data_IF_716185371467
#
_entry.id   IF_716185371467
#
_cell.length_a   1.000
_cell.length_b   1.000
_cell.length_c   1.000
_cell.angle_alpha   90.00
_cell.angle_beta   90.00
_cell.angle_gamma   90.00
#
_symmetry.space_group_name_H-M   'P 1'
#
loop_
_entity.id
_entity.type
_entity.pdbx_description
1 polymer ?
#
# COMPACT_ATOMS: atom_id res chain seq x y z
N UNK A 1 1.07 -13.58 35.26
CA UNK A 1 1.40 -13.68 33.72
C UNK A 1 0.77 -14.58 33.21
N UNK A 2 0.05 -14.28 31.94
CA UNK A 2 -1.27 -14.74 31.51
C UNK A 2 -0.45 -15.55 30.41
N UNK A 3 -0.97 -16.78 30.26
CA UNK A 3 -0.41 -18.28 29.53
C UNK A 3 -1.75 -18.61 28.97
N UNK A 4 -1.51 -18.70 27.53
CA UNK A 4 -3.05 -18.97 26.50
C UNK A 4 -2.45 -20.09 25.32
N UNK A 5 -2.46 -21.27 25.63
CA UNK A 5 -2.37 -22.45 24.89
C UNK A 5 -3.32 -22.58 23.74
N UNK A 6 -3.17 -22.12 22.13
CA UNK A 6 -3.98 -22.47 21.63
C UNK A 6 -3.34 -23.18 20.66
N UNK A 7 -5.00 -24.30 20.86
CA UNK A 7 -4.71 -25.90 20.37
C UNK A 7 -5.72 -26.14 19.13
N UNK A 8 -4.98 -26.89 17.96
CA UNK A 8 -6.18 -27.29 16.71
C UNK A 8 -5.17 -27.29 15.83
N UNK A 9 -5.10 -26.97 14.61
CA UNK A 9 -4.43 -26.47 13.45
C UNK A 9 -3.87 -25.35 13.44
N UNK A 10 -2.52 -25.48 12.66
CA UNK A 10 -1.54 -24.61 13.03
C UNK A 10 -0.80 -24.04 11.80
N UNK A 11 -1.11 -23.26 10.75
CA UNK A 11 0.18 -23.16 9.87
C UNK A 11 0.91 -21.91 10.19
N UNK A 12 2.61 -22.20 10.43
CA UNK A 12 3.04 -21.17 10.75
C UNK A 12 3.79 -20.55 10.22
N UNK A 13 4.21 -21.41 8.58
CA UNK A 13 5.04 -20.68 7.50
C UNK A 13 6.44 -20.26 8.03
N UNK A 14 6.85 -21.20 8.72
CA UNK A 14 8.18 -21.56 8.67
C UNK A 14 8.61 -22.81 8.51
N UNK A 15 9.43 -22.94 7.35
CA UNK A 15 10.08 -23.98 6.43
C UNK A 15 10.50 -24.98 7.05
N UNK A 16 11.03 -24.87 8.07
CA UNK A 16 11.47 -25.89 8.76
C UNK A 16 10.29 -26.87 9.81
N UNK A 17 9.11 -25.86 10.26
CA UNK A 17 8.37 -26.58 11.08
C UNK A 17 6.86 -26.36 10.56
N UNK A 18 6.24 -26.73 9.22
CA UNK A 18 5.29 -25.84 8.28
C UNK A 18 4.37 -25.73 9.07
N UNK A 19 3.76 -26.77 9.64
CA UNK A 19 2.44 -26.84 10.57
C UNK A 19 3.13 -27.49 11.78
N UNK A 20 2.13 -26.71 12.84
CA UNK A 20 2.05 -27.53 14.24
C UNK A 20 0.16 -27.65 14.75
N UNK A 21 0.84 -28.52 16.15
CA UNK A 21 -0.53 -28.53 16.94
C UNK A 21 -1.32 -27.55 17.83
N UNK A 22 -0.05 -26.95 18.70
CA UNK A 22 -0.14 -26.12 19.23
C UNK A 22 0.68 -24.79 19.66
N UNK A 23 0.50 -23.67 20.05
CA UNK A 23 1.32 -22.88 20.44
C UNK A 23 0.68 -22.01 21.51
N UNK A 24 1.73 -21.79 22.32
CA UNK A 24 2.06 -21.06 23.99
C UNK A 24 2.32 -19.38 23.49
N UNK A 25 1.22 -18.87 24.19
CA UNK A 25 1.38 -17.49 24.39
C UNK A 25 2.07 -17.43 25.88
N UNK A 26 2.78 -16.44 26.33
CA UNK A 26 3.50 -15.74 27.84
C UNK A 26 3.09 -14.40 27.47
N UNK A 27 2.32 -13.85 28.17
CA UNK A 27 2.31 -11.87 28.43
C UNK A 27 2.19 -11.24 26.70
N UNK A 28 1.61 -12.26 25.68
CA UNK A 28 1.30 -11.61 25.27
C UNK A 28 2.40 -11.90 23.55
N UNK A 29 3.21 -12.52 23.60
CA UNK A 29 3.75 -13.23 22.95
C UNK A 29 4.21 -14.41 22.67
N UNK A 30 4.17 -15.38 21.64
CA UNK A 30 4.94 -16.24 21.07
C UNK A 30 5.87 -16.99 21.70
N UNK A 31 5.72 -17.65 23.07
CA UNK A 31 6.65 -18.00 23.98
C UNK A 31 7.35 -20.11 23.26
N UNK A 32 6.45 -20.75 22.27
CA UNK A 32 6.77 -22.02 22.28
C UNK A 32 5.51 -22.21 21.18
N UNK A 33 6.01 -23.19 20.08
CA UNK A 33 5.34 -23.93 19.04
C UNK A 33 5.55 -25.48 19.38
N UNK A 34 4.23 -26.34 19.09
CA UNK A 34 3.91 -27.58 19.73
C UNK A 34 4.82 -28.13 21.25
N UNK A 35 4.28 -27.36 21.97
CA UNK A 35 4.59 -27.72 23.48
C UNK A 35 3.90 -28.43 24.25
N UNK A 36 4.40 -29.60 24.97
CA UNK A 36 3.95 -30.48 26.23
C UNK A 36 3.13 -29.36 27.29
N UNK A 37 3.94 -28.64 27.57
CA UNK A 37 2.98 -27.41 28.76
C UNK A 37 1.53 -27.22 28.70
N UNK A 38 1.24 -28.22 29.61
CA UNK A 38 -0.42 -27.74 30.10
C UNK A 38 -0.32 -27.32 31.50
N UNK A 39 0.35 -27.12 32.48
CA UNK A 39 -0.19 -26.81 33.87
C UNK A 39 -0.43 -25.52 33.98
N UNK A 40 -1.39 -24.87 34.42
CA UNK A 40 -1.47 -22.99 34.72
C UNK A 40 -1.55 -22.96 33.72
N UNK A 41 -2.35 -23.05 32.54
CA UNK A 41 -2.61 -22.43 31.32
C UNK A 41 -4.09 -22.55 30.86
N UNK A 42 -4.60 -21.50 30.37
CA UNK A 42 -5.71 -21.27 30.16
C UNK A 42 -5.81 -21.84 28.08
N UNK A 43 -6.43 -22.27 27.64
CA UNK A 43 -6.60 -23.48 26.55
C UNK A 43 -8.19 -22.81 25.91
N UNK A 44 -7.66 -22.20 24.56
CA UNK A 44 -8.28 -22.14 23.35
C UNK A 44 -8.13 -22.92 22.22
N UNK A 45 -9.36 -24.19 22.40
CA UNK A 45 -9.54 -24.81 21.42
C UNK A 45 -9.72 -24.04 19.77
N UNK A 46 -9.27 -24.27 19.00
CA UNK A 46 -9.98 -24.20 17.53
C UNK A 46 -10.66 -25.12 17.12
N UNK A 47 -12.00 -24.59 16.62
CA UNK A 47 -13.41 -25.35 16.10
C UNK A 47 -13.21 -25.72 14.64
N UNK A 48 -13.58 -26.95 14.29
CA UNK A 48 -13.50 -27.56 12.77
C UNK A 48 -13.05 -26.65 11.66
N UNK A 49 -12.13 -26.18 11.14
CA UNK A 49 -11.51 -25.47 9.86
C UNK A 49 -11.34 -24.01 10.13
N UNK A 50 -11.14 -24.15 11.73
CA UNK A 50 -10.21 -22.55 12.24
C UNK A 50 -8.84 -23.38 11.90
N UNK A 51 -7.87 -21.92 11.37
CA UNK A 51 -6.68 -22.44 11.29
C UNK A 51 -5.60 -21.32 11.73
N UNK A 52 -5.44 -21.49 12.91
CA UNK A 52 -4.13 -20.59 13.51
C UNK A 52 -3.47 -19.76 12.47
N UNK A 53 -2.86 -18.95 12.21
CA UNK A 53 -1.28 -18.81 11.21
C UNK A 53 -1.05 -17.20 11.43
N UNK A 54 0.51 -16.94 10.75
CA UNK A 54 0.37 -15.52 10.99
C UNK A 54 -0.64 -14.30 10.07
N UNK A 55 -0.79 -13.54 10.60
CA UNK A 55 -1.10 -11.97 10.00
C UNK A 55 -0.91 -11.40 8.82
N UNK A 56 -1.01 -11.06 7.67
CA UNK A 56 -1.01 -10.50 6.55
C UNK A 56 -0.39 -9.17 6.96
N UNK A 57 0.68 -8.68 5.78
CA UNK A 57 1.06 -7.41 6.12
C UNK A 57 0.68 -6.63 4.37
N UNK A 58 0.67 -5.56 4.43
CA UNK A 58 0.42 -4.86 3.38
C UNK A 58 1.51 -3.28 3.22
N UNK A 59 2.92 -4.11 2.56
CA UNK A 59 4.20 -2.88 2.47
C UNK A 59 4.13 -1.73 1.93
N UNK A 60 2.65 -1.54 1.34
CA UNK A 60 2.86 -0.38 0.65
C UNK A 60 1.04 0.09 0.84
N UNK A 61 0.47 0.72 1.10
CA UNK A 61 -0.75 1.77 1.05
C UNK A 61 -0.57 3.13 1.28
N UNK A 62 -1.48 3.85 0.76
CA UNK A 62 -1.68 5.29 0.83
C UNK A 62 -2.96 5.58 1.69
N UNK A 63 -2.70 5.44 3.36
CA UNK A 63 -3.57 5.23 4.24
C UNK A 63 -4.82 6.46 4.63
N UNK A 64 -4.25 7.66 4.36
CA UNK A 64 -4.99 8.94 3.99
C UNK A 64 -5.48 9.43 2.84
N UNK A 65 -4.97 8.76 1.94
CA UNK A 65 -5.74 8.49 0.71
C UNK A 65 -6.98 7.69 0.44
N UNK A 66 -6.59 6.65 1.13
CA UNK A 66 -7.40 5.26 1.18
C UNK A 66 -8.50 5.89 2.07
N UNK A 67 -8.42 6.66 2.98
CA UNK A 67 -9.65 7.25 4.10
C UNK A 67 -10.34 8.05 2.93
N UNK A 68 -9.68 9.03 2.37
CA UNK A 68 -10.13 9.85 1.80
C UNK A 68 -11.08 9.77 0.82
N UNK A 69 -10.98 8.33 -0.21
CA UNK A 69 -11.30 7.39 -1.09
C UNK A 69 -12.74 7.35 -0.63
N UNK A 70 -13.11 6.94 0.47
CA UNK A 70 -14.30 6.02 1.18
C UNK A 70 -14.98 7.33 1.62
N UNK A 71 -14.15 8.88 1.60
CA UNK A 71 -15.12 10.33 1.90
C UNK A 71 -15.52 10.89 0.20
N UNK A 72 -15.14 10.22 -0.83
CA UNK A 72 -15.06 10.85 -2.36
C UNK A 72 -16.72 10.09 -2.34
N UNK A 73 -17.07 10.46 -3.79
CA UNK A 73 -18.22 9.89 -4.70
C UNK A 73 -17.21 8.94 -5.56
N UNK A 74 -17.73 7.56 -5.63
CA UNK A 74 -16.66 6.61 -6.16
C UNK A 74 -17.34 6.74 -7.53
N UNK A 75 -16.24 6.60 -8.61
CA UNK A 75 -16.47 6.27 -10.10
C UNK A 75 -16.03 4.93 -10.76
N UNK A 76 -15.24 4.31 -10.29
CA UNK A 76 -14.28 3.63 -10.16
C UNK A 76 -15.16 2.56 -11.06
N UNK A 77 -16.80 2.37 -11.12
CA UNK A 77 -17.28 1.49 -12.30
C UNK A 77 -17.47 1.80 -13.41
N UNK A 78 -17.24 3.58 -14.15
CA UNK A 78 -16.94 4.61 -14.91
C UNK A 78 -16.69 3.78 -16.06
N UNK A 79 -16.84 3.15 -17.50
CA UNK A 79 -16.24 2.87 -18.98
C UNK A 79 -17.06 4.21 -19.61
N UNK A 80 -17.47 5.17 -20.03
CA UNK A 80 -17.28 6.00 -20.06
C UNK A 80 -17.58 7.74 -20.23
N UNK A 81 -17.27 8.63 -20.48
CA UNK A 81 -17.31 9.83 -20.00
C UNK A 81 -18.96 10.19 -19.40
N UNK A 82 -19.75 9.70 -20.18
CA UNK A 82 -21.14 10.02 -20.36
C UNK A 82 -21.38 9.08 -18.84
N UNK A 83 -21.23 8.16 -18.70
CA UNK A 83 -22.04 7.75 -17.64
C UNK A 83 -20.85 7.48 -16.01
N UNK A 84 -19.65 8.41 -16.43
CA UNK A 84 -18.86 8.87 -15.09
C UNK A 84 -19.77 10.22 -14.86
N UNK A 85 -20.55 11.30 -16.01
CA UNK A 85 -21.09 12.17 -15.71
C UNK A 85 -22.59 11.97 -15.33
N UNK A 86 -23.42 10.67 -15.51
CA UNK A 86 -24.63 10.69 -15.40
C UNK A 86 -24.49 10.01 -13.97
N UNK A 87 -23.15 9.36 -13.43
CA UNK A 87 -23.11 9.13 -11.47
C UNK A 87 -22.79 10.29 -10.78
N UNK A 88 -21.51 11.39 -11.97
CA UNK A 88 -21.65 12.53 -10.89
C UNK A 88 -22.39 13.29 -10.65
N UNK A 89 -23.55 13.51 -11.63
CA UNK A 89 -24.83 14.24 -11.86
C UNK A 89 -25.53 14.34 -10.05
N UNK A 90 -25.34 12.92 -9.75
CA UNK A 90 -25.93 12.47 -8.11
C UNK A 90 -24.99 12.83 -6.93
N UNK A 91 -23.72 13.74 -7.22
CA UNK A 91 -22.73 13.69 -6.24
C UNK A 91 -23.23 14.64 -5.14
N UNK A 92 -23.04 14.78 -4.59
CA UNK A 92 -23.45 15.74 -3.24
C UNK A 92 -22.29 16.79 -2.97
N UNK A 93 -22.31 18.31 -2.78
CA UNK A 93 -21.33 18.77 -2.10
C UNK A 93 -21.20 18.40 -0.26
N UNK A 94 -19.95 17.93 0.24
CA UNK A 94 -19.29 17.52 1.27
C UNK A 94 -19.89 18.94 2.50
N UNK A 95 -19.50 19.05 3.46
CA UNK A 95 -19.67 19.79 4.53
C UNK A 95 -18.81 21.40 4.00
N UNK A 96 -17.77 20.82 3.22
CA UNK A 96 -16.83 21.99 2.84
C UNK A 96 -17.28 22.49 1.77
N UNK A 97 -18.15 22.37 1.13
CA UNK A 97 -18.79 22.65 -0.17
C UNK A 97 -18.52 22.64 -1.26
N UNK A 98 -17.73 21.29 -1.46
CA UNK A 98 -17.26 21.03 -2.65
C UNK A 98 -17.69 19.38 -3.13
N UNK A 99 -17.78 19.38 -4.33
CA UNK A 99 -17.79 17.90 -4.65
C UNK A 99 -16.57 16.79 -4.64
N UNK A 100 -16.06 15.83 -4.14
CA UNK A 100 -15.02 15.14 -4.67
C UNK A 100 -15.17 13.73 -5.22
N UNK A 101 -14.67 13.46 -5.80
CA UNK A 101 -15.11 12.27 -6.57
C UNK A 101 -13.72 11.26 -7.03
N UNK A 102 -13.66 10.29 -7.00
CA UNK A 102 -12.70 9.38 -6.99
C UNK A 102 -12.46 8.27 -7.97
N UNK A 103 -11.77 7.75 -8.82
CA UNK A 103 -11.25 5.95 -8.89
C UNK A 103 -11.53 5.44 -10.42
N UNK A 104 -11.99 6.37 -10.86
CA UNK A 104 -12.05 6.44 -12.48
C UNK A 104 -10.64 6.36 -13.23
N UNK A 105 -10.96 5.15 -14.09
CA UNK A 105 -9.50 4.68 -14.67
C UNK A 105 -9.78 5.09 -16.77
N UNK A 106 -8.84 6.10 -16.88
CA UNK A 106 -8.42 6.77 -18.30
C UNK A 106 -8.86 5.36 -19.51
N UNK A 107 -7.94 5.01 -19.39
CA UNK A 107 -7.97 3.30 -20.04
C UNK A 107 -8.94 2.46 -20.13
N UNK A 108 -9.53 2.34 -19.30
CA UNK A 108 -10.85 1.68 -19.09
C UNK A 108 -12.39 2.54 -19.94
N UNK A 109 -12.02 3.56 -19.87
CA UNK A 109 -13.08 5.05 -20.45
C UNK A 109 -13.20 4.51 -22.33
N UNK A 110 -14.16 4.50 -23.04
CA UNK A 110 -14.41 4.24 -24.01
C UNK A 110 -13.96 5.31 -25.11
N UNK A 111 -13.52 6.68 -24.42
CA UNK A 111 -12.96 7.89 -24.83
C UNK A 111 -11.68 7.79 -24.74
N UNK A 112 -11.20 6.94 -24.11
CA UNK A 112 -9.47 6.74 -23.76
C UNK A 112 -8.87 7.71 -23.58
N UNK A 113 -9.56 8.74 -22.69
CA UNK A 113 -8.68 10.26 -22.07
C UNK A 113 -9.40 10.36 -20.75
N UNK A 114 -8.72 11.61 -20.36
CA UNK A 114 -9.67 11.88 -19.04
C UNK A 114 -10.35 12.66 -19.65
N UNK A 115 -11.95 13.06 -18.35
CA UNK A 115 -12.53 14.38 -18.56
C UNK A 115 -12.10 15.36 -18.50
N UNK A 116 -12.79 16.33 -18.89
CA UNK A 116 -12.08 17.94 -18.90
C UNK A 116 -13.14 18.26 -18.06
N UNK A 117 -12.46 20.04 -18.01
CA UNK A 117 -13.63 21.08 -16.48
C UNK A 117 -14.88 21.25 -17.38
N UNK A 118 -14.50 20.76 -18.80
CA UNK A 118 -15.97 21.16 -19.51
C UNK A 118 -17.17 19.87 -19.37
N UNK A 119 -16.66 19.21 -19.46
CA UNK A 119 -17.15 17.48 -19.50
C UNK A 119 -17.96 18.01 -17.93
N UNK A 120 -17.38 18.45 -17.09
CA UNK A 120 -17.72 18.19 -15.53
C UNK A 120 -18.48 19.60 -14.97
N UNK A 121 -18.45 20.46 -15.61
CA UNK A 121 -19.43 21.89 -15.92
C UNK A 121 -20.61 21.23 -16.08
N UNK A 122 -20.64 20.12 -16.90
CA UNK A 122 -22.40 19.70 -17.82
C UNK A 122 -23.39 19.45 -16.60
N UNK A 123 -22.44 19.02 -14.96
CA UNK A 123 -23.13 17.99 -14.36
C UNK A 123 -23.35 18.65 -13.05
N UNK A 124 -22.00 19.36 -13.00
CA UNK A 124 -21.48 19.76 -11.28
C UNK A 124 -22.29 21.44 -11.16
N UNK A 125 -22.97 21.79 -11.64
CA UNK A 125 -23.61 23.17 -11.41
C UNK A 125 -23.46 24.34 -10.72
N UNK A 126 -22.16 24.16 -11.41
CA UNK A 126 -20.85 25.37 -10.60
C UNK A 126 -20.52 25.76 -9.19
N UNK A 127 -20.71 23.84 -8.54
CA UNK A 127 -19.89 23.43 -7.44
C UNK A 127 -18.67 23.48 -7.46
N UNK A 128 -18.11 23.70 -6.64
CA UNK A 128 -16.45 23.17 -7.26
C UNK A 128 -16.22 21.72 -6.82
N UNK A 129 -15.86 21.78 -8.15
CA UNK A 129 -15.60 19.58 -8.19
C UNK A 129 -14.48 19.59 -8.32
N UNK A 130 -13.65 18.62 -7.58
CA UNK A 130 -12.33 18.20 -8.24
C UNK A 130 -12.61 16.10 -8.13
N UNK A 131 -12.15 15.70 -9.24
CA UNK A 131 -12.04 14.46 -9.38
C UNK A 131 -10.79 13.71 -9.50
N UNK A 132 -10.72 13.25 -8.77
CA UNK A 132 -9.05 12.33 -8.46
C UNK A 132 -9.05 10.93 -9.89
N UNK A 133 -8.35 10.25 -10.42
CA UNK A 133 -8.31 9.24 -11.55
C UNK A 133 -7.73 8.15 -10.10
N UNK A 134 -8.21 7.16 -10.03
CA UNK A 134 -7.53 5.27 -9.85
C UNK A 134 -6.30 6.17 -9.01
N UNK A 135 -5.48 6.16 -10.34
CA UNK A 135 -3.98 6.43 -9.57
C UNK A 135 -3.54 7.54 -8.60
N UNK A 136 -4.44 8.65 -8.59
CA UNK A 136 -4.21 9.86 -7.66
C UNK A 136 -3.11 10.62 -8.49
N UNK A 137 -2.45 10.34 -9.01
CA UNK A 137 -1.40 11.19 -9.86
C UNK A 137 -2.28 12.33 -11.04
N UNK A 138 -3.20 11.98 -11.01
CA UNK A 138 -4.37 12.67 -12.10
C UNK A 138 -5.25 13.42 -11.26
N UNK A 139 -5.70 14.45 -11.04
CA UNK A 139 -6.84 15.44 -10.95
C UNK A 139 -7.53 16.23 -12.23
N UNK A 140 -8.74 15.98 -12.00
CA UNK A 140 -9.67 16.81 -13.34
C UNK A 140 -10.56 17.81 -12.07
N UNK A 141 -10.26 19.05 -12.65
CA UNK A 141 -11.36 20.91 -11.36
C UNK A 141 -11.82 20.90 -12.76
N UNK A 142 -13.24 20.96 -12.06
CA UNK A 142 -14.40 21.97 -13.22
C UNK A 142 -13.96 23.59 -13.44
N UNK A 143 -14.73 24.37 -13.91
CA UNK A 143 -14.39 25.96 -13.61
C UNK A 143 -14.29 26.36 -12.32
N UNK A 144 -15.43 26.00 -11.64
CA UNK A 144 -16.08 26.60 -10.46
C UNK A 144 -14.88 26.44 -9.32
N UNK A 145 -14.10 24.97 -9.31
CA UNK A 145 -12.58 24.87 -8.65
C UNK A 145 -11.56 25.67 -8.99
N UNK A 146 -10.99 25.24 -10.73
CA UNK A 146 -10.05 26.46 -11.08
C UNK A 146 -10.36 27.47 -10.97
N UNK A 147 -11.15 28.31 -10.32
CA UNK A 147 -11.28 30.01 -9.88
C UNK A 147 -10.67 29.75 -8.56
N UNK A 148 -11.85 28.68 -7.50
CA UNK A 148 -11.50 29.13 -6.57
C UNK A 148 -9.70 28.73 -6.33
N UNK A 149 -8.90 27.76 -6.90
CA UNK A 149 -7.63 27.28 -6.82
C UNK A 149 -6.25 28.40 -7.38
N UNK A 150 -7.35 29.55 -8.15
CA UNK A 150 -6.10 30.51 -8.73
C UNK A 150 -5.19 30.15 -10.02
N UNK A 151 -6.17 29.22 -10.62
CA UNK A 151 -5.46 28.32 -12.21
C UNK A 151 -6.40 29.41 -13.42
N UNK A 152 -5.35 29.47 -14.05
CA UNK A 152 -5.61 30.44 -15.28
C UNK A 152 -6.58 29.17 -16.12
N UNK A 153 -7.89 29.83 -16.37
CA UNK A 153 -9.32 29.49 -17.54
C UNK A 153 -8.73 28.55 -18.56
N UNK A 154 -7.64 28.62 -19.06
CA UNK A 154 -7.19 27.94 -20.16
C UNK A 154 -6.75 26.51 -20.14
N UNK A 155 -7.03 25.93 -18.76
CA UNK A 155 -6.33 24.65 -18.70
C UNK A 155 -7.43 23.16 -18.64
N UNK A 156 -7.59 22.75 -19.83
CA UNK A 156 -8.80 21.27 -19.62
C UNK A 156 -9.05 21.05 -18.33
N UNK A 157 -8.15 21.81 -17.05
CA UNK A 157 -8.73 21.12 -16.00
C UNK A 157 -8.22 20.00 -15.10
N UNK A 158 -7.01 19.65 -16.40
CA UNK A 158 -6.40 18.33 -16.04
C UNK A 158 -5.05 18.84 -15.57
N UNK A 159 -4.95 18.24 -13.95
CA UNK A 159 -3.65 18.55 -12.89
C UNK A 159 -2.92 17.49 -13.11
N UNK A 160 -1.63 17.32 -13.53
CA UNK A 160 -0.85 15.78 -13.89
C UNK A 160 0.10 16.44 -12.63
N UNK A 161 0.49 15.39 -11.45
CA UNK A 161 1.47 15.89 -10.70
C UNK A 161 1.33 16.92 -9.76
N UNK A 162 0.37 17.50 -10.21
CA UNK A 162 0.10 19.51 -9.08
C UNK A 162 0.04 19.49 -8.07
N UNK A 163 0.43 18.35 -7.00
CA UNK A 163 0.54 18.52 -5.22
C UNK A 163 0.14 19.90 -4.83
N UNK A 164 1.52 20.80 -5.49
CA UNK A 164 1.41 22.34 -5.00
C UNK A 164 0.17 23.41 -4.98
N UNK A 165 -0.50 23.14 -6.54
CA UNK A 165 -2.34 23.10 -6.47
C UNK A 165 -3.34 22.28 -5.81
N UNK A 166 -3.37 21.37 -5.70
CA UNK A 166 -4.17 20.15 -4.95
C UNK A 166 -3.64 20.41 -3.19
N UNK A 167 -3.31 20.68 -2.88
CA UNK A 167 -2.82 21.46 -1.43
C UNK A 167 -3.79 22.43 -1.09
N UNK A 168 -4.60 23.19 -2.10
CA UNK A 168 -5.24 24.26 -1.65
C UNK A 168 -6.94 23.77 -2.02
N UNK A 169 -7.01 22.67 -2.39
CA UNK A 169 -8.06 22.11 -2.01
C UNK A 169 -8.75 21.74 -0.72
N UNK A 170 -9.93 22.45 -0.30
CA UNK A 170 -10.66 22.32 1.10
C UNK A 170 -9.73 21.09 1.54
N UNK A 171 -9.95 20.69 2.88
CA UNK A 171 -9.71 19.31 3.00
C UNK A 171 -10.70 18.92 3.98
N UNK A 172 -10.76 17.48 3.38
CA UNK A 172 -12.16 16.64 4.51
C UNK A 172 -11.40 16.91 5.70
N UNK A 173 -12.56 16.90 6.60
CA UNK A 173 -12.71 16.84 7.92
C UNK A 173 -12.25 15.85 8.32
N UNK A 174 -11.86 15.88 9.69
CA UNK A 174 -11.15 15.00 10.17
C UNK A 174 -11.93 13.90 10.70
N UNK A 175 -12.87 14.60 11.51
CA UNK A 175 -14.27 13.28 11.98
C UNK A 175 -14.88 12.81 10.55
N UNK A 176 -14.93 13.03 9.46
CA UNK A 176 -14.93 12.00 7.90
C UNK A 176 -14.07 11.47 8.00
N UNK A 177 -12.57 11.89 8.40
CA UNK A 177 -11.54 10.66 7.96
C UNK A 177 -11.26 9.76 9.27
N UNK A 178 -12.00 9.90 10.27
CA UNK A 178 -11.84 8.90 10.87
C UNK A 178 -12.80 8.02 11.21
N UNK A 179 -13.80 8.52 10.61
CA UNK A 179 -15.18 7.60 10.37
C UNK A 179 -14.85 6.52 9.35
N UNK A 180 -14.05 7.29 8.14
CA UNK A 180 -13.65 6.52 7.29
C UNK A 180 -12.68 4.94 7.70
N UNK A 181 -11.59 5.78 7.95
CA UNK A 181 -10.89 4.87 8.99
C UNK A 181 -10.78 3.65 9.65
N UNK A 182 -12.44 3.74 10.81
CA UNK A 182 -13.33 2.83 11.11
C UNK A 182 -13.48 1.64 10.20
N UNK A 183 -14.05 2.21 9.26
CA UNK A 183 -14.59 0.80 8.21
C UNK A 183 -13.45 0.54 7.76
N UNK A 184 -12.46 0.97 6.89
CA UNK A 184 -11.13 0.50 6.44
C UNK A 184 -10.72 -0.57 7.28
N UNK A 185 -10.08 -0.12 8.50
CA UNK A 185 -9.27 -1.28 9.39
C UNK A 185 -10.66 -2.18 10.16
N UNK A 186 -11.85 -2.11 9.99
CA UNK A 186 -12.88 -3.23 10.31
C UNK A 186 -12.53 -3.92 8.85
N UNK A 187 -12.62 -3.51 7.70
CA UNK A 187 -12.35 -4.72 6.39
C UNK A 187 -11.19 -5.12 6.61
N UNK A 188 -10.22 -4.52 6.14
CA UNK A 188 -8.44 -4.94 6.40
C UNK A 188 -8.25 -6.28 7.61
N UNK A 189 -8.90 -5.81 8.70
CA UNK A 189 -8.98 -7.17 10.19
C UNK A 189 -9.96 -8.23 9.57
N UNK A 190 -10.42 -8.17 8.96
CA UNK A 190 -11.61 -9.05 8.46
C UNK A 190 -10.92 -9.87 6.75
N UNK A 191 -10.26 -9.41 6.57
CA UNK A 191 -8.63 -9.69 5.78
C UNK A 191 -7.47 -10.06 6.25
N UNK A 192 -8.00 -10.47 7.22
CA UNK A 192 -6.31 -10.72 8.23
C UNK A 192 -5.22 -9.83 8.27
N UNK A 193 -5.36 -8.41 7.58
CA UNK A 193 -3.99 -7.87 7.58
C UNK A 193 -4.42 -6.88 9.22
N UNK A 194 -2.94 -7.47 9.63
CA UNK A 194 -2.37 -6.72 11.22
C UNK A 194 -1.28 -6.06 10.81
N UNK A 195 -0.57 -5.44 9.81
CA UNK A 195 0.69 -4.20 9.76
C UNK A 195 0.27 -3.96 8.17
N UNK A 196 0.42 -2.93 8.39
CA UNK A 196 0.76 -1.65 7.17
C UNK A 196 1.70 -0.97 7.05
N UNK A 197 2.37 -0.51 5.99
CA UNK A 197 3.25 0.26 5.58
C UNK A 197 2.72 1.33 4.47
N UNK A 198 2.45 2.77 5.15
CA UNK A 198 2.42 4.14 4.67
C UNK A 198 3.48 4.52 4.13
N UNK A 199 2.95 4.61 2.52
CA UNK A 199 4.75 4.72 1.53
C UNK A 199 4.00 6.41 1.16
N UNK A 200 3.55 7.03 1.81
CA UNK A 200 3.17 8.43 1.29
C UNK A 200 4.54 9.53 1.51
N UNK A 201 4.67 10.09 0.36
CA UNK A 201 5.61 10.80 -0.38
C UNK A 201 5.88 12.00 0.50
N UNK A 202 4.57 12.58 0.98
CA UNK A 202 4.02 13.76 1.35
C UNK A 202 4.26 13.79 3.13
N UNK A 203 4.61 12.48 3.86
CA UNK A 203 4.73 12.42 5.09
C UNK A 203 5.29 13.39 5.66
N UNK A 204 4.78 13.96 6.53
CA UNK A 204 5.58 14.66 7.64
C UNK A 204 5.70 14.16 8.99
N UNK A 205 5.89 15.16 10.31
CA UNK A 205 5.83 14.85 11.53
C UNK A 205 3.97 15.16 11.55
N UNK A 206 3.36 15.91 11.18
CA UNK A 206 2.33 16.59 11.13
C UNK A 206 1.05 15.26 10.84
N UNK A 207 1.57 14.29 9.56
CA UNK A 207 1.14 13.19 8.84
C UNK A 207 1.27 12.20 10.13
N UNK A 208 2.13 11.72 10.62
CA UNK A 208 2.77 10.93 11.57
C UNK A 208 1.61 11.18 12.82
N UNK A 209 1.82 12.18 13.33
CA UNK A 209 0.76 12.53 14.27
C UNK A 209 -0.72 12.83 14.49
N UNK A 210 -1.35 12.60 12.90
CA UNK A 210 -2.61 12.47 12.30
C UNK A 210 -2.91 10.73 12.28
N UNK A 211 -2.27 10.39 11.83
CA UNK A 211 -1.93 8.71 11.88
C UNK A 211 -2.06 7.90 12.75
N UNK A 212 -1.10 8.46 14.26
CA UNK A 212 -0.72 8.09 15.57
C UNK A 212 -2.63 8.44 16.04
N UNK A 213 -3.13 9.49 15.78
CA UNK A 213 -4.47 9.86 16.36
C UNK A 213 -5.44 8.81 16.05
N UNK A 214 -5.76 8.37 14.80
CA UNK A 214 -6.67 7.80 14.20
C UNK A 214 -6.13 6.35 14.39
N UNK A 215 -5.21 5.76 14.58
CA UNK A 215 -4.52 4.59 15.54
C UNK A 215 -4.78 4.35 16.40
N UNK A 216 -4.70 4.65 17.99
CA UNK A 216 -5.13 5.41 19.29
C UNK A 216 -6.79 4.81 18.74
N UNK A 217 -7.52 5.44 18.06
CA UNK A 217 -8.69 5.52 18.13
C UNK A 217 -9.93 3.93 17.72
N UNK A 218 -9.18 3.44 16.96
CA UNK A 218 -9.94 2.47 15.94
C UNK A 218 -9.23 1.03 15.93
N UNK A 219 -7.94 0.90 16.63
CA UNK A 219 -7.67 -0.72 16.88
C UNK A 219 -7.17 -0.98 15.09
N UNK A 220 -5.89 -0.22 15.01
CA UNK A 220 -5.41 0.22 14.04
C UNK A 220 -5.02 -1.43 13.77
N UNK A 221 -4.18 -1.84 12.50
CA UNK A 221 -3.03 -2.52 12.18
C UNK A 221 -1.75 -1.93 12.93
N UNK A 222 -0.92 -2.77 13.14
CA UNK A 222 0.28 -1.88 13.06
C UNK A 222 0.89 -0.87 11.85
N UNK A 223 0.93 0.50 12.36
CA UNK A 223 1.25 1.51 11.16
C UNK A 223 3.02 1.20 11.10
N UNK A 224 3.32 1.04 10.12
CA UNK A 224 4.49 1.96 10.08
C UNK A 224 4.58 3.06 8.70
N UNK A 225 4.87 4.10 8.83
CA UNK A 225 4.81 5.18 7.99
C UNK A 225 6.30 5.83 7.50
N UNK A 226 6.54 5.69 6.25
CA UNK A 226 7.27 6.39 5.35
C UNK A 226 7.43 7.86 5.80
N UNK A 227 8.23 8.27 5.69
CA UNK A 227 8.37 10.00 5.94
C UNK A 227 9.33 10.40 4.31
N UNK A 228 8.38 11.34 3.87
CA UNK A 228 8.94 12.40 2.53
C UNK A 228 10.79 12.71 2.73
N UNK A 229 11.51 11.67 1.98
CA UNK A 229 12.90 12.24 1.93
C UNK A 229 13.57 13.62 1.38
N UNK A 230 12.63 14.86 1.26
CA UNK A 230 12.70 15.79 1.81
C UNK A 230 11.72 16.55 3.00
N UNK A 231 11.70 16.08 3.78
CA UNK A 231 10.33 15.98 4.92
C UNK A 231 11.06 15.09 6.42
N UNK A 232 12.11 14.87 6.44
CA UNK A 232 12.44 13.92 7.29
C UNK A 232 12.58 14.53 8.92
N UNK A 233 12.46 16.11 8.81
CA UNK A 233 12.73 17.19 9.37
C UNK A 233 12.98 16.48 11.54
N UNK A 234 14.04 15.89 11.37
CA UNK A 234 14.51 15.54 12.78
C UNK A 234 13.71 13.93 13.69
N UNK A 235 13.13 13.20 12.66
CA UNK A 235 12.58 12.02 12.52
C UNK A 235 14.23 10.74 12.85
N UNK A 236 13.52 10.30 13.39
CA UNK A 236 14.58 9.16 12.93
C UNK A 236 13.94 7.43 12.95
N UNK A 237 14.58 7.18 11.97
CA UNK A 237 14.41 5.10 10.98
C UNK A 237 14.30 4.75 12.26
N UNK A 238 12.84 3.98 12.58
CA UNK A 238 12.58 3.09 13.79
C UNK A 238 12.06 3.79 15.10
N UNK A 239 12.11 5.14 14.72
CA UNK A 239 11.40 5.51 16.44
C UNK A 239 10.13 5.06 16.37
N UNK A 240 9.24 5.19 17.49
CA UNK A 240 7.80 5.15 17.63
C UNK A 240 7.28 6.45 18.18
N UNK A 241 6.12 6.72 17.26
CA UNK A 241 5.84 8.18 17.69
C UNK A 241 3.91 7.72 17.59
N UNK A 242 3.71 8.23 18.56
CA UNK A 242 2.21 8.21 19.04
C UNK A 242 1.46 6.23 18.58
N UNK A 243 2.54 5.56 18.68
CA UNK A 243 1.92 4.24 17.95
C UNK A 243 2.57 4.43 16.83
N UNK A 244 3.04 5.06 15.67
CA UNK A 244 3.29 4.79 14.32
C UNK A 244 4.83 4.53 14.87
N UNK A 245 5.52 3.94 13.94
CA UNK A 245 6.68 3.66 13.48
C UNK A 245 7.33 4.16 12.38
N UNK A 246 8.41 5.08 12.38
CA UNK A 246 8.88 5.90 11.50
C UNK A 246 9.41 4.96 10.41
N UNK A 247 9.36 4.92 9.47
CA UNK A 247 9.73 3.81 7.71
C UNK A 247 10.81 4.35 7.33
N UNK A 248 11.20 4.12 6.28
CA UNK A 248 11.97 4.18 5.06
C UNK A 248 11.73 6.13 4.64
N UNK A 249 12.90 6.69 4.45
CA UNK A 249 12.82 7.89 3.40
C UNK A 249 11.98 7.69 2.18
N UNK A 250 10.93 8.01 1.82
CA UNK A 250 10.05 7.74 0.43
C UNK A 250 10.51 8.70 -0.49
N UNK A 251 10.71 8.34 -1.82
CA UNK A 251 11.86 9.16 -2.55
C UNK A 251 10.76 8.71 -3.82
N UNK A 252 10.05 9.67 -4.32
CA UNK A 252 10.01 10.11 -5.76
C UNK A 252 10.71 10.48 -6.80
N UNK A 253 10.71 9.99 -7.93
CA UNK A 253 11.38 10.28 -9.01
C UNK A 253 10.35 11.51 -8.80
N UNK A 254 11.04 12.74 -9.89
CA UNK A 254 10.37 13.65 -10.29
C UNK A 254 10.06 13.96 -12.15
N UNK A 255 9.13 13.83 -12.43
CA UNK A 255 8.53 13.76 -13.97
C UNK A 255 9.18 14.78 -14.74
N UNK A 256 9.45 16.21 -13.72
CA UNK A 256 9.87 17.38 -14.79
C UNK A 256 11.77 17.55 -14.78
N UNK A 257 11.98 16.03 -14.16
CA UNK A 257 13.53 16.09 -13.45
C UNK A 257 14.08 17.25 -12.57
N UNK A 258 13.60 17.95 -12.01
CA UNK A 258 14.04 19.22 -11.68
C UNK A 258 14.67 18.21 -10.30
N UNK A 259 14.19 17.16 -9.45
CA UNK A 259 14.71 16.74 -8.29
C UNK A 259 15.59 15.41 -8.65
N UNK A 260 16.90 15.94 -8.40
CA UNK A 260 18.02 15.17 -8.65
C UNK A 260 18.16 14.17 -7.74
N UNK A 261 17.54 12.72 -7.81
CA UNK A 261 17.19 11.40 -7.47
C UNK A 261 18.96 10.98 -6.43
N UNK A 262 19.95 11.27 -7.14
CA UNK A 262 21.15 10.64 -6.24
C UNK A 262 21.15 11.86 -4.72
N UNK A 263 20.83 13.05 -5.15
CA UNK A 263 20.92 13.79 -3.82
C UNK A 263 19.66 13.54 -2.68
N UNK A 264 18.77 13.54 -3.39
CA UNK A 264 17.36 13.07 -2.02
C UNK A 264 17.86 11.38 -1.36
N UNK A 265 18.44 10.36 -2.40
CA UNK A 265 18.83 9.37 -1.83
C UNK A 265 20.09 9.63 -0.88
N UNK A 266 21.29 10.65 -1.27
CA UNK A 266 22.10 10.69 0.00
C UNK A 266 21.79 11.04 0.88
N UNK A 267 20.94 12.42 1.06
CA UNK A 267 20.59 12.88 1.99
C UNK A 267 19.63 12.15 3.05
N UNK A 268 19.09 11.09 2.66
CA UNK A 268 18.40 10.15 3.41
C UNK A 268 19.19 9.13 3.71
N UNK A 269 20.28 9.02 3.30
CA UNK A 269 21.33 7.55 3.81
C UNK A 269 21.67 8.97 5.03
N UNK A 270 22.60 10.51 4.62
CA UNK A 270 23.17 10.98 5.31
C UNK A 270 22.58 10.96 6.78
N UNK A 271 20.93 11.68 6.98
CA UNK A 271 20.58 11.58 7.68
C UNK A 271 19.62 10.03 8.58
N UNK A 272 20.71 8.91 7.99
CA UNK A 272 20.46 7.43 8.58
C UNK A 272 19.18 6.98 8.78
N UNK A 273 18.47 7.29 7.41
CA UNK A 273 17.62 6.34 6.78
C UNK A 273 17.58 5.56 5.62
N UNK A 274 17.45 4.49 5.47
CA UNK A 274 16.99 3.55 4.59
C UNK A 274 15.89 4.41 3.35
N UNK A 275 16.39 4.33 2.08
CA UNK A 275 15.50 4.78 1.19
C UNK A 275 14.79 4.06 0.67
N UNK A 276 12.85 4.37 0.43
CA UNK A 276 12.16 3.55 -0.26
C UNK A 276 11.97 4.43 -1.62
N UNK A 277 12.40 3.96 -2.83
CA UNK A 277 12.58 4.67 -4.09
C UNK A 277 11.11 3.69 -5.06
N UNK A 278 9.93 4.62 -5.67
CA UNK A 278 9.24 4.40 -6.79
C UNK A 278 10.12 4.50 -7.90
N UNK A 279 9.71 3.16 -8.41
CA UNK A 279 10.05 2.69 -9.82
C UNK A 279 9.37 2.01 -10.55
N UNK A 280 8.49 2.60 -11.75
CA UNK A 280 7.17 1.92 -12.26
C UNK A 280 8.11 1.67 -13.36
N UNK A 281 9.28 1.63 -14.26
CA UNK A 281 9.47 1.91 -15.81
C UNK A 281 11.31 1.46 -15.35
N UNK A 282 11.56 1.03 -16.46
CA UNK A 282 13.05 0.51 -16.77
C UNK A 282 13.99 1.62 -16.67
N UNK A 283 13.60 2.99 -17.03
CA UNK A 283 14.19 4.56 -17.34
C UNK A 283 14.51 4.68 -15.55
N UNK A 284 13.12 5.04 -14.87
CA UNK A 284 13.19 4.95 -13.36
C UNK A 284 14.04 3.72 -12.70
N UNK A 285 13.85 2.82 -13.06
CA UNK A 285 15.02 1.80 -12.28
C UNK A 285 16.26 1.61 -12.26
N UNK A 286 16.60 2.24 -13.52
CA UNK A 286 18.12 2.96 -13.77
C UNK A 286 18.33 3.91 -13.01
N UNK A 287 17.66 4.90 -13.32
CA UNK A 287 17.60 6.23 -12.11
C UNK A 287 18.15 6.03 -10.58
N UNK A 288 17.22 5.18 -9.97
CA UNK A 288 17.17 4.58 -8.77
C UNK A 288 18.52 3.46 -8.28
N UNK A 289 18.66 2.94 -9.28
CA UNK A 289 20.13 2.07 -9.26
C UNK A 289 21.23 2.73 -9.23
N UNK A 290 21.44 3.45 -10.30
CA UNK A 290 22.18 4.77 -10.08
C UNK A 290 22.37 5.54 -9.37
N UNK A 291 21.52 6.17 -8.47
CA UNK A 291 21.46 6.55 -7.10
C UNK A 291 21.54 6.08 -6.03
N UNK A 292 21.74 4.40 -5.80
CA UNK A 292 21.77 4.24 -4.88
C UNK A 292 23.36 3.25 -4.74
N UNK A 293 24.13 3.18 -5.81
CA UNK A 293 24.88 2.82 -5.86
C UNK A 293 26.02 3.91 -6.12
N UNK A 294 25.62 4.87 -5.86
CA UNK A 294 26.91 6.61 -5.77
C UNK A 294 26.43 7.01 -4.36
N UNK A 295 25.33 6.67 -3.38
CA UNK A 295 24.86 7.49 -2.36
C UNK A 295 25.35 6.59 -1.23
N UNK A 296 26.30 5.66 -1.29
CA UNK A 296 26.92 4.80 -0.01
C UNK A 296 26.07 4.15 0.60
N UNK A 297 26.70 2.92 1.64
CA UNK A 297 25.80 1.97 2.62
C UNK A 297 24.54 2.71 3.30
N UNK A 298 23.68 2.64 3.93
CA UNK A 298 22.88 3.09 4.78
C UNK A 298 23.37 2.45 6.23
N UNK A 299 23.21 3.12 7.14
CA UNK A 299 24.02 2.55 8.46
C UNK A 299 22.81 1.60 8.98
N UNK A 300 21.44 1.73 8.75
CA UNK A 300 20.52 0.94 9.54
C UNK A 300 19.86 0.63 8.47
N UNK A 301 19.11 -0.27 8.93
CA UNK A 301 18.15 -0.81 7.59
C UNK A 301 18.29 -1.55 6.18
N UNK A 302 17.42 -1.57 5.28
CA UNK A 302 17.91 -1.89 4.06
C UNK A 302 17.08 -1.30 2.89
N UNK A 303 18.02 -0.28 1.54
CA UNK A 303 16.36 0.43 0.84
C UNK A 303 16.30 -0.54 0.38
N UNK A 304 14.86 -0.12 -0.26
CA UNK A 304 13.84 -0.61 -1.20
C UNK A 304 13.29 0.19 -2.09
N UNK A 305 13.02 -0.74 -3.33
CA UNK A 305 12.29 -0.55 -4.56
C UNK A 305 11.10 -0.89 -4.54
N UNK A 306 10.16 0.22 -4.61
CA UNK A 306 8.39 0.41 -4.62
C UNK A 306 8.17 -0.03 -6.06
N UNK A 307 6.88 -1.01 -6.40
CA UNK A 307 6.43 -1.32 -7.40
C UNK A 307 7.58 -2.06 -7.84
N UNK A 308 9.05 -1.72 -8.74
CA UNK A 308 9.67 -2.55 -9.61
C UNK A 308 8.91 -3.25 -10.74
N UNK A 309 8.23 -2.35 -11.13
CA UNK A 309 6.74 -3.11 -12.18
C UNK A 309 7.49 -3.74 -13.13
N UNK A 310 8.53 -2.81 -13.98
CA UNK A 310 8.87 -3.55 -15.38
C UNK A 310 10.81 -3.18 -14.90
N UNK A 311 11.27 -4.52 -15.03
CA UNK A 311 12.41 -4.65 -14.86
C UNK A 311 13.71 -5.36 -16.15
N UNK A 312 14.66 -5.19 -16.51
CA UNK A 312 15.01 -5.95 -17.40
C UNK A 312 16.39 -7.17 -16.37
N UNK A 313 16.86 -8.27 -16.73
CA UNK A 313 17.39 -8.98 -16.46
C UNK A 313 18.18 -8.18 -15.07
N UNK A 314 19.67 -7.48 -16.18
CA UNK A 314 21.01 -6.75 -15.76
C UNK A 314 20.16 -5.79 -14.54
N UNK A 315 19.35 -5.17 -14.58
CA UNK A 315 18.71 -4.18 -13.68
C UNK A 315 18.52 -5.37 -12.27
N UNK A 316 17.72 -6.24 -12.24
CA UNK A 316 17.84 -7.55 -11.56
C UNK A 316 18.86 -8.02 -10.76
N UNK A 317 19.88 -7.83 -11.68
CA UNK A 317 21.32 -8.86 -11.47
C UNK A 317 22.04 -7.57 -10.38
N UNK A 318 21.75 -6.26 -10.51
CA UNK A 318 21.94 -5.15 -9.91
C UNK A 318 21.35 -5.18 -9.08
N UNK A 319 20.00 -5.15 -8.52
CA UNK A 319 19.37 -4.71 -7.28
C UNK A 319 20.26 -5.81 -6.58
N UNK A 320 20.19 -7.07 -6.53
CA UNK A 320 21.19 -8.39 -5.77
C UNK A 320 22.38 -7.52 -5.54
N UNK A 321 23.20 -7.11 -6.11
CA UNK A 321 24.20 -7.07 -6.52
C UNK A 321 24.55 -5.80 -5.02
N UNK A 322 23.21 -4.67 -5.32
CA UNK A 322 23.47 -3.87 -4.34
C UNK A 322 22.76 -4.13 -2.76
N UNK A 323 22.41 -5.27 -3.02
CA UNK A 323 21.43 -5.18 -1.45
C UNK A 323 20.50 -4.88 -0.99
N UNK A 324 19.37 -4.70 -2.28
CA UNK A 324 18.26 -3.87 -2.57
C UNK A 324 17.08 -4.57 -2.52
N UNK A 325 16.05 -4.49 -0.93
CA UNK A 325 14.64 -5.19 -1.36
C UNK A 325 13.68 -4.71 -2.27
N UNK A 326 12.77 -5.38 -2.42
CA UNK A 326 11.47 -4.97 -3.26
C UNK A 326 10.30 -5.31 -2.69
N UNK A 327 9.01 -4.24 -2.57
CA UNK A 327 7.77 -4.15 -2.08
C UNK A 327 6.83 -4.17 -3.82
N UNK A 328 6.53 -5.25 -4.10
CA UNK A 328 5.26 -4.91 -5.67
C UNK A 328 4.05 -5.59 -5.44
N UNK A 329 3.58 -5.15 -6.40
CA UNK A 329 1.98 -5.48 -6.46
C UNK A 329 1.27 -6.38 -7.25
N UNK A 330 1.78 -7.46 -7.19
CA UNK A 330 0.68 -8.25 -8.44
C UNK A 330 -0.50 -8.24 -8.65
N UNK A 331 -1.33 -7.93 -7.65
CA UNK A 331 -2.62 -7.76 -7.99
C UNK A 331 -2.86 -6.33 -8.46
N UNK A 332 -2.38 -5.81 -9.49
CA UNK A 332 -1.98 -4.58 -10.54
C UNK A 332 -2.33 -5.71 -11.54
N UNK A 333 -2.03 -6.79 -12.09
CA UNK A 333 -2.15 -7.93 -12.82
C UNK A 333 -3.51 -7.53 -13.40
N UNK A 334 -4.00 -7.61 -11.93
CA UNK A 334 -5.89 -8.29 -12.06
C UNK A 334 -6.66 -6.97 -12.26
N UNK A 335 -5.91 -5.87 -11.60
CA UNK A 335 -6.80 -4.75 -11.93
C UNK A 335 -6.62 -3.75 -13.35
N UNK A 336 -5.77 -3.82 -13.59
CA UNK A 336 -4.97 -2.62 -14.78
C UNK A 336 -3.96 -3.32 -16.01
N UNK A 337 -4.43 -4.72 -16.36
CA UNK A 337 -4.42 -5.46 -17.09
C UNK A 337 -4.16 -4.71 -18.89
N UNK A 338 -5.67 -4.08 -18.64
CA UNK A 338 -5.88 -3.56 -20.28
C UNK A 338 -4.76 -2.30 -20.24
N UNK A 339 -4.77 -1.68 -19.15
CA UNK A 339 -3.66 -0.54 -19.10
C UNK A 339 -2.47 -1.46 -19.98
N UNK A 340 -1.95 -2.23 -18.98
CA UNK A 340 -0.51 -2.45 -19.55
C UNK A 340 -0.38 -3.30 -21.33
N UNK A 341 -1.47 -4.07 -21.64
CA UNK A 341 -1.58 -4.29 -22.99
C UNK A 341 -1.53 -3.16 -24.21
N UNK A 342 -2.82 -2.69 -23.52
CA UNK A 342 -2.72 -1.10 -24.10
C UNK A 342 -1.28 -0.43 -24.58
N UNK A 343 -0.67 0.13 -23.57
CA UNK A 343 1.13 0.51 -23.61
C UNK A 343 2.08 0.12 -23.83
N UNK A 344 1.99 -1.38 -23.12
CA UNK A 344 3.60 -2.20 -23.47
C UNK A 344 4.01 -3.24 -24.85
N UNK A 345 4.80 -3.17 -25.67
CA UNK A 345 4.96 -4.25 -26.19
C UNK A 345 4.83 -5.63 -25.61
N UNK A 346 4.61 -6.70 -26.84
CA UNK A 346 4.74 -8.06 -26.49
C UNK A 346 6.17 -8.56 -25.47
N UNK A 347 7.56 -7.47 -25.98
CA UNK A 347 8.19 -8.03 -25.29
C UNK A 347 8.81 -7.54 -24.22
N UNK A 348 7.96 -6.27 -23.34
CA UNK A 348 7.90 -6.18 -22.41
C UNK A 348 7.08 -6.35 -21.56
N UNK A 349 6.35 -7.49 -22.13
CA UNK A 349 5.41 -7.65 -21.50
C UNK A 349 5.71 -9.27 -20.67
N UNK A 350 7.13 -9.47 -20.76
CA UNK A 350 8.04 -10.45 -20.22
C UNK A 350 8.83 -10.12 -19.19
N UNK A 351 9.07 -8.58 -18.99
CA UNK A 351 10.02 -7.99 -17.99
C UNK A 351 8.91 -7.56 -16.65
N UNK A 352 7.61 -7.32 -17.08
CA UNK A 352 6.69 -7.19 -16.41
C UNK A 352 5.84 -7.45 -15.38
N UNK A 353 6.23 -6.94 -14.15
CA UNK A 353 6.14 -7.61 -12.65
C UNK A 353 6.77 -8.56 -12.29
N UNK A 354 8.27 -9.12 -12.70
CA UNK A 354 9.32 -10.06 -12.46
C UNK A 354 9.63 -10.93 -11.28
N UNK A 355 8.27 -11.47 -10.50
CA UNK A 355 8.21 -11.80 -8.95
C UNK A 355 9.22 -12.83 -8.97
N UNK A 356 9.00 -14.19 -9.86
CA UNK A 356 9.58 -15.22 -9.65
C UNK A 356 11.25 -14.52 -10.07
N UNK A 357 11.71 -14.24 -10.94
CA UNK A 357 12.94 -13.63 -11.26
C UNK A 357 13.67 -13.01 -9.82
N UNK A 358 13.01 -12.15 -9.41
CA UNK A 358 13.43 -11.47 -7.91
C UNK A 358 13.81 -11.99 -7.07
N UNK A 359 12.88 -13.55 -7.03
CA UNK A 359 13.11 -14.93 -5.79
C UNK A 359 14.35 -15.88 -6.46
N UNK A 360 14.06 -15.78 -7.75
CA UNK A 360 15.29 -16.68 -8.08
C UNK A 360 16.95 -16.53 -8.05
N UNK A 361 17.15 -15.00 -7.72
CA UNK A 361 18.31 -13.98 -7.42
C UNK A 361 18.01 -13.92 -5.90
N UNK A 362 17.36 -14.66 -4.64
CA UNK A 362 17.25 -14.30 -4.10
C UNK A 362 17.38 -13.19 -3.11
N UNK A 363 16.48 -12.05 -4.10
CA UNK A 363 16.42 -10.34 -4.01
C UNK A 363 14.96 -10.84 -2.66
N UNK A 364 14.86 -9.85 -1.47
CA UNK A 364 14.18 -10.03 -0.80
C UNK A 364 12.97 -9.30 -0.92
N UNK A 365 11.38 -10.01 -1.66
CA UNK A 365 10.48 -9.57 -1.80
C UNK A 365 9.18 -9.19 -0.78
N UNK A 366 8.68 -8.14 -0.51
CA UNK A 366 7.54 -7.65 -0.12
C UNK A 366 6.20 -7.91 -0.72
N UNK A 367 5.01 -7.87 -0.58
CA UNK A 367 3.76 -7.77 -1.55
C UNK A 367 2.88 -6.83 -0.75
N UNK A 368 2.16 -5.89 -1.63
CA UNK A 368 1.39 -5.21 -1.30
C UNK A 368 0.10 -4.63 -2.30
N UNK A 369 -0.89 -4.07 -2.01
CA UNK A 369 -1.93 -3.41 -2.62
C UNK A 369 -1.45 -1.75 -3.22
N UNK A 370 -0.95 -1.05 -3.05
CA UNK A 370 -1.05 0.59 -2.88
C UNK A 370 -2.31 1.01 -2.82
N UNK A 371 -3.20 0.44 -1.86
CA UNK A 371 -4.62 1.22 -1.28
C UNK A 371 -4.45 2.68 -1.51
N UNK A 372 -5.20 3.41 -2.12
CA UNK A 372 -6.80 2.62 -2.94
C UNK A 372 -6.06 2.67 -4.48
N UNK A 373 -5.06 3.22 -4.77
CA UNK A 373 -5.19 2.30 -6.57
C UNK A 373 -5.67 1.12 -6.71
N UNK A 374 -5.32 0.07 -5.88
CA UNK A 374 -6.33 -1.47 -5.85
C UNK A 374 -7.10 -1.78 -4.46
N UNK A 375 -7.91 -2.13 -4.17
CA UNK A 375 -7.94 -2.97 -3.15
C UNK A 375 -6.95 -3.77 -1.96
N UNK A 376 -6.86 -3.48 -0.46
CA UNK A 376 -6.19 -4.06 0.51
C UNK A 376 -6.73 -5.38 0.55
N UNK A 377 -6.24 -6.57 -0.44
CA UNK A 377 -6.75 -7.75 0.21
C UNK A 377 -5.78 -8.45 -0.76
N UNK A 378 -5.42 -9.25 0.57
CA UNK A 378 -4.09 -10.44 0.65
C UNK A 378 -4.69 -11.12 -0.57
N UNK A 379 -5.61 -12.11 -0.41
CA UNK A 379 -6.16 -12.83 -1.64
C UNK A 379 -5.65 -12.25 -2.83
N UNK A 380 -6.02 -11.31 -2.95
CA UNK A 380 -5.52 -10.88 -4.79
C UNK A 380 -4.23 -10.85 -4.72
N UNK A 381 -3.76 -10.26 -4.30
CA UNK A 381 -2.29 -10.29 -4.46
C UNK A 381 -1.52 -11.42 -4.70
N UNK A 382 -1.89 -12.56 -3.23
CA UNK A 382 -1.51 -14.21 -3.29
C UNK A 382 -1.43 -14.40 -4.31
N UNK A 383 -3.34 -14.51 -4.96
CA UNK A 383 -3.71 -15.06 -6.36
C UNK A 383 -2.79 -14.76 -7.47
N UNK A 384 -2.75 -13.32 -7.44
CA UNK A 384 -2.17 -12.70 -8.29
C UNK A 384 -0.62 -12.94 -8.72
N UNK A 385 0.03 -13.55 -7.44
CA UNK A 385 0.99 -13.94 -7.57
C UNK A 385 1.22 -15.58 -8.05
N UNK A 386 0.77 -16.23 -7.99
CA UNK A 386 0.36 -18.27 -8.31
C UNK A 386 0.00 -17.89 -9.75
N UNK A 387 -1.33 -17.07 -10.23
CA UNK A 387 -1.97 -17.62 -11.46
C UNK A 387 -2.33 -16.31 -12.05
N UNK A 388 -1.22 -15.94 -12.88
CA UNK A 388 -1.06 -14.53 -13.47
C UNK A 388 -2.14 -14.52 -14.92
N UNK A 389 -2.24 -13.65 -14.84
CA UNK A 389 -3.18 -13.36 -16.47
C UNK A 389 -2.45 -13.29 -17.65
N UNK A 390 -1.13 -13.27 -17.26
CA UNK A 390 0.07 -13.27 -18.61
C UNK A 390 1.00 -14.21 -18.58
N UNK A 391 -0.03 -14.95 -18.37
CA UNK A 391 0.40 -16.57 -18.15
C UNK A 391 1.57 -16.72 -17.09
N UNK A 392 2.01 -18.22 -16.84
CA UNK A 392 2.77 -18.65 -15.86
C UNK A 392 4.35 -18.60 -15.75
N UNK A 393 5.04 -17.22 -16.70
CA UNK A 393 5.96 -16.97 -16.60
C UNK A 393 6.01 -15.44 -15.61
N UNK A 394 7.07 -15.96 -14.42
CA UNK A 394 7.05 -15.05 -13.29
C UNK A 394 6.39 -15.41 -12.35
N UNK A 395 5.57 -16.55 -12.58
CA UNK A 395 4.42 -16.97 -11.07
C UNK A 395 5.55 -17.59 -9.92
N UNK A 396 5.20 -17.55 -8.46
CA UNK A 396 5.86 -18.30 -7.51
C UNK A 396 4.83 -19.38 -7.03
N UNK A 397 5.62 -20.06 -6.16
CA UNK A 397 4.54 -20.98 -5.41
C UNK A 397 3.46 -20.40 -4.94
N UNK A 398 2.32 -20.99 -4.13
CA UNK A 398 1.61 -20.59 -3.08
C UNK A 398 2.29 -20.01 -1.55
N UNK A 399 2.99 -21.19 -1.17
CA UNK A 399 3.84 -20.78 -0.02
C UNK A 399 4.58 -19.62 -0.15
N UNK A 400 5.19 -19.62 -1.21
CA UNK A 400 6.23 -18.26 -1.07
C UNK A 400 5.40 -16.81 -1.14
N UNK A 401 4.47 -17.30 -2.06
CA UNK A 401 3.24 -15.84 -2.22
C UNK A 401 3.06 -15.74 -0.78
N UNK A 402 2.92 -16.80 0.41
CA UNK A 402 2.39 -15.91 1.63
C UNK A 402 3.55 -15.48 2.39
N UNK A 403 4.60 -16.89 1.98
CA UNK A 403 5.49 -16.41 2.82
C UNK A 403 6.07 -14.44 2.62
N UNK A 404 6.15 -14.02 1.31
CA UNK A 404 6.08 -12.49 1.12
C UNK A 404 4.96 -11.95 1.73
N UNK A 405 3.71 -11.96 2.01
CA UNK A 405 2.57 -11.66 2.50
C UNK A 405 2.50 -11.48 3.71
N UNK A 406 2.72 -12.35 4.49
CA UNK A 406 2.74 -12.79 6.08
C UNK A 406 4.05 -11.91 6.62
N UNK A 407 3.31 -11.14 7.86
CA UNK A 407 4.10 -10.47 8.76
C UNK A 407 5.47 -11.03 9.68
N UNK A 408 5.23 -12.76 9.55
CA UNK A 408 6.67 -13.11 10.18
C UNK A 408 6.10 -14.71 10.09
N UNK A 409 6.61 -15.27 9.81
CA UNK A 409 6.43 -17.13 10.55
C UNK A 409 6.43 -17.58 12.06
N UNK A 410 5.55 -18.50 12.67
CA UNK A 410 5.08 -18.51 13.97
C UNK A 410 6.67 -18.90 14.72
N UNK A 411 7.04 -17.82 15.67
CA UNK A 411 8.51 -18.29 15.75
C UNK A 411 8.66 -17.25 17.07
N UNK A 412 9.23 -18.00 18.66
CA UNK A 412 9.34 -17.74 19.53
C UNK A 412 10.08 -16.08 19.60
N UNK A 413 9.10 -15.02 20.51
CA UNK A 413 9.08 -13.62 20.15
C UNK A 413 7.63 -13.25 19.63
N UNK A 414 7.33 -13.85 18.50
CA UNK A 414 6.34 -12.88 17.17
C UNK A 414 5.30 -12.56 18.51
N UNK A 415 4.46 -11.45 18.27
CA UNK A 415 3.97 -10.82 19.19
C UNK A 415 2.12 -11.84 18.79
N UNK A 416 1.55 -11.89 19.76
CA UNK A 416 0.13 -12.28 20.04
C UNK A 416 -0.78 -11.83 18.97
N UNK A 417 -0.45 -10.23 18.55
CA UNK A 417 -1.48 -9.55 17.48
C UNK A 417 -1.09 -9.56 16.47
N UNK A 418 -0.01 -10.02 16.21
CA UNK A 418 0.49 -10.90 14.66
C UNK A 418 -0.04 -11.88 14.70
N UNK A 419 -0.80 -12.92 14.81
CA UNK A 419 -1.57 -14.09 14.80
C UNK A 419 -3.02 -14.17 14.62
N UNK A 420 -3.33 -14.65 13.28
CA UNK A 420 -4.75 -14.53 12.81
C UNK A 420 -5.39 -15.90 13.43
N UNK A 421 -6.75 -16.43 13.42
CA UNK A 421 -7.53 -16.84 13.05
C UNK A 421 -8.47 -16.83 11.99
N UNK A 422 -8.20 -17.99 10.81
CA UNK A 422 -8.66 -17.80 9.45
C UNK A 422 -9.74 -19.32 9.28
N UNK A 423 -10.85 -19.02 8.80
CA UNK A 423 -11.62 -20.01 8.39
C UNK A 423 -12.31 -19.56 6.78
N UNK A 424 -13.43 -20.27 6.36
CA UNK A 424 -14.38 -20.02 5.19
C UNK A 424 -14.63 -18.77 5.39
N UNK A 425 -15.47 -18.45 6.51
CA UNK A 425 -16.04 -16.76 6.59
C UNK A 425 -14.53 -15.38 7.02
N UNK A 426 -13.35 -15.79 6.81
CA UNK A 426 -12.47 -14.73 6.76
C UNK A 426 -11.60 -15.43 8.09
N UNK A 427 -10.90 -13.56 8.91
CA UNK A 427 -10.10 -13.66 9.56
C UNK A 427 -10.80 -13.45 10.65
N UNK A 428 -9.93 -13.66 11.96
CA UNK A 428 -10.74 -12.97 13.52
C UNK A 428 -9.27 -13.03 14.67
N UNK A 429 -8.85 -12.00 15.24
CA UNK A 429 -7.89 -12.48 16.39
C UNK A 429 -7.71 -13.49 17.17
N UNK A 430 -6.71 -13.74 17.59
CA UNK A 430 -6.40 -14.74 18.46
C UNK A 430 -6.64 -14.04 19.63
N UNK A 431 -6.53 -12.80 20.38
CA UNK A 431 -7.32 -12.36 21.86
C UNK A 431 -7.77 -11.56 21.44
N UNK A 432 -9.01 -11.50 22.23
CA UNK A 432 -10.23 -10.31 21.86
C UNK A 432 -8.96 -9.36 22.83
N UNK A 433 -8.98 -8.17 21.87
CA UNK A 433 -8.98 -6.65 22.59
C UNK A 433 -9.72 -6.61 23.51
N UNK A 434 -9.63 -6.45 25.10
CA UNK A 434 -10.27 -6.09 25.71
C UNK A 434 -11.15 -4.42 25.77
#
# INVERSE_FOLDING_TARGET
MTRLLVRGQIDTLDPAHPVASNVVLRDGVVDAVDSDAVEDVEILELDRGDVLQPGWRDDHVHLLSTFASRCSYDLSDADSIEHLLERLSSASPGGNGWIRAWGYEPSVLAERRHPTSVDLDRVTRNVPTVLHDRSGHVAVVNTAAAEALGIQRQQTGILVERQDILIRTPRLAVDDLKIAAQEVFSEWRCNGIVAVTDATHTNDRNALDLLGEIGEMYDAPRITAMVGADRLNGLRFGEIRRGVEVGHAKVMPDVEGMTDLKVLVRSAHDAGFPAAIHAMDIDTLEEALAALATSGAVTSGIDRLEHCSLALPEQLDRIRELNIAVCTQPSFLTHRLPKYLSELSSAEHRWLWPLASLVERGIEVTLSSDSPVVPANPKQWIEASINRPLGSNEAVSEELAKHMAAVSAITPGLPAGMLVIANDFGYRPVIGRD
#
